data_IF_632719239195
#
_entry.id   IF_632719239195
#
_cell.length_a   1.000
_cell.length_b   1.000
_cell.length_c   1.000
_cell.angle_alpha   90.00
_cell.angle_beta   90.00
_cell.angle_gamma   90.00
#
_symmetry.space_group_name_H-M   'P 1'
#
loop_
_entity.id
_entity.type
_entity.pdbx_description
1 polymer ?
#
# COMPACT_ATOMS: atom_id res chain seq x y z
N UNK A 1 28.57 -5.89 69.05
CA UNK A 1 26.98 -5.90 68.66
C UNK A 1 27.23 -4.86 67.22
N UNK A 2 26.37 -6.20 66.65
CA UNK A 2 26.54 -6.13 64.90
C UNK A 2 25.09 -5.55 64.78
N UNK A 3 25.02 -4.66 64.62
CA UNK A 3 24.03 -3.69 63.66
C UNK A 3 22.73 -5.03 63.06
N UNK A 4 21.65 -5.22 64.06
CA UNK A 4 20.85 -5.68 63.48
C UNK A 4 19.92 -4.99 62.29
N UNK A 5 19.70 -3.57 62.54
CA UNK A 5 18.78 -3.16 61.97
C UNK A 5 19.32 -2.70 60.29
N UNK A 6 20.91 -2.57 60.38
CA UNK A 6 21.02 -2.55 58.89
C UNK A 6 20.80 -3.70 58.53
N UNK A 7 21.25 -4.75 58.65
CA UNK A 7 20.44 -6.11 57.93
C UNK A 7 19.65 -6.81 57.61
N UNK A 8 18.56 -5.76 58.18
CA UNK A 8 17.07 -6.17 58.23
C UNK A 8 16.66 -5.29 56.91
N UNK A 9 17.26 -3.91 56.84
CA UNK A 9 17.17 -2.70 55.61
C UNK A 9 17.72 -3.52 54.60
N UNK A 10 18.46 -4.04 54.63
CA UNK A 10 19.17 -4.45 53.43
C UNK A 10 18.28 -5.67 52.82
N UNK A 11 18.00 -6.77 53.58
CA UNK A 11 17.38 -7.88 53.44
C UNK A 11 16.04 -7.18 52.73
N UNK A 12 15.10 -6.11 53.18
CA UNK A 12 13.82 -5.32 52.27
C UNK A 12 14.06 -4.69 51.24
N UNK A 13 15.29 -3.94 50.81
CA UNK A 13 15.74 -3.45 50.31
C UNK A 13 15.61 -4.56 48.36
N UNK A 14 16.15 -5.35 49.02
CA UNK A 14 16.85 -6.83 47.71
C UNK A 14 15.56 -7.23 47.83
N UNK A 15 14.72 -7.75 48.39
CA UNK A 15 13.27 -8.26 48.17
C UNK A 15 12.30 -7.61 47.11
N UNK A 16 12.43 -6.19 47.66
CA UNK A 16 11.56 -5.03 47.59
C UNK A 16 11.72 -5.00 45.27
N UNK A 17 13.59 -5.10 45.06
CA UNK A 17 14.03 -4.49 44.18
C UNK A 17 14.08 -5.76 43.19
N UNK A 18 13.78 -7.33 44.06
CA UNK A 18 13.75 -8.36 43.27
C UNK A 18 12.02 -8.43 42.64
N UNK A 19 11.26 -7.97 43.17
CA UNK A 19 9.47 -8.10 43.16
C UNK A 19 9.30 -7.19 42.41
N UNK A 20 9.88 -5.56 42.29
CA UNK A 20 9.63 -5.28 40.92
C UNK A 20 10.20 -5.73 39.62
N UNK A 21 11.41 -6.10 39.80
CA UNK A 21 12.09 -6.41 38.46
C UNK A 21 11.47 -7.56 37.93
N UNK A 22 10.81 -8.47 38.85
CA UNK A 22 9.88 -9.40 38.09
C UNK A 22 8.50 -9.25 37.84
N UNK A 23 7.63 -8.10 38.45
CA UNK A 23 6.93 -7.22 37.64
C UNK A 23 6.85 -6.85 36.89
N UNK A 24 7.61 -6.08 35.92
CA UNK A 24 8.59 -5.36 35.36
C UNK A 24 8.87 -6.32 33.48
N UNK A 25 9.25 -7.65 34.38
CA UNK A 25 9.92 -8.45 33.21
C UNK A 25 8.40 -9.18 32.70
N UNK A 26 7.40 -9.51 33.88
CA UNK A 26 6.12 -9.70 33.17
C UNK A 26 5.27 -8.83 32.64
N UNK A 27 5.66 -7.55 32.78
CA UNK A 27 4.65 -6.48 31.88
C UNK A 27 5.70 -6.71 30.67
N UNK A 28 7.01 -6.45 30.24
CA UNK A 28 7.13 -6.46 29.27
C UNK A 28 7.33 -7.17 28.35
N UNK A 29 7.47 -8.76 29.22
CA UNK A 29 6.81 -9.87 28.26
C UNK A 29 6.01 -10.05 27.51
N UNK A 30 4.15 -9.58 28.28
CA UNK A 30 3.01 -9.57 27.80
C UNK A 30 3.08 -8.78 27.10
N UNK A 31 3.35 -7.17 27.47
CA UNK A 31 3.63 -6.14 25.79
C UNK A 31 4.43 -6.65 24.72
N UNK A 32 5.70 -7.18 24.62
CA UNK A 32 6.08 -8.10 23.43
C UNK A 32 5.16 -8.48 22.68
N UNK A 33 4.63 -10.30 23.52
CA UNK A 33 3.51 -10.61 23.12
C UNK A 33 2.57 -9.68 22.28
N UNK A 34 1.87 -8.75 22.94
CA UNK A 34 0.74 -7.97 22.34
C UNK A 34 1.51 -7.41 20.76
N UNK A 35 2.51 -7.02 20.97
CA UNK A 35 3.18 -6.88 19.88
C UNK A 35 3.37 -7.49 18.30
N UNK A 36 3.77 -8.88 18.46
CA UNK A 36 3.80 -9.92 17.87
C UNK A 36 2.18 -9.72 17.59
N UNK A 37 1.62 -9.99 18.23
CA UNK A 37 0.27 -10.48 17.88
C UNK A 37 -0.32 -8.92 16.31
N UNK A 38 -0.28 -8.19 17.01
CA UNK A 38 -1.21 -6.69 16.46
C UNK A 38 0.41 -6.71 14.89
N UNK A 39 1.48 -6.82 15.08
CA UNK A 39 2.49 -6.72 13.94
C UNK A 39 1.72 -7.88 13.16
N UNK A 40 1.36 -9.39 12.99
CA UNK A 40 0.78 -10.39 12.50
C UNK A 40 -0.31 -9.97 11.66
N UNK A 41 -1.37 -9.47 12.48
CA UNK A 41 -2.66 -8.83 12.11
C UNK A 41 -2.75 -7.84 11.01
N UNK A 42 -1.56 -7.15 11.12
CA UNK A 42 -1.34 -5.52 10.42
C UNK A 42 -0.40 -6.30 9.40
N UNK A 43 0.69 -7.59 9.12
CA UNK A 43 0.87 -8.12 8.30
C UNK A 43 -0.79 -8.31 7.45
N UNK A 44 -1.29 -9.35 7.61
CA UNK A 44 -2.64 -9.80 6.87
C UNK A 44 -2.95 -8.69 6.37
N UNK A 45 -3.15 -7.63 6.88
CA UNK A 45 -3.85 -6.59 6.22
C UNK A 45 -3.14 -6.33 4.61
N UNK A 46 -1.74 -5.61 5.35
CA UNK A 46 -0.82 -5.47 3.93
C UNK A 46 -0.70 -6.40 3.13
N UNK A 47 -0.69 -7.91 3.21
CA UNK A 47 -0.52 -8.98 2.72
C UNK A 47 -2.01 -8.93 1.42
N UNK A 48 -2.92 -8.75 2.15
CA UNK A 48 -4.49 -8.55 1.29
C UNK A 48 -4.73 -7.46 0.37
N UNK A 49 -3.91 -6.14 1.18
CA UNK A 49 -4.17 -4.99 -0.16
C UNK A 49 -2.85 -4.85 -0.76
N UNK A 50 -2.35 -5.46 -0.56
CA UNK A 50 -1.53 -5.93 -1.90
C UNK A 50 -1.45 -6.65 -3.11
N UNK A 51 -2.17 -7.76 -2.89
CA UNK A 51 -2.73 -8.86 -3.35
C UNK A 51 -4.09 -8.35 -4.33
N UNK A 52 -4.84 -7.23 -3.65
CA UNK A 52 -5.37 -6.47 -4.09
C UNK A 52 -5.02 -5.48 -5.23
N UNK A 53 -4.02 -4.83 -4.73
CA UNK A 53 -3.56 -4.03 -6.38
C UNK A 53 -2.89 -4.71 -7.03
N UNK A 54 -2.00 -5.80 -6.69
CA UNK A 54 -2.04 -6.69 -7.94
C UNK A 54 -2.82 -7.03 -8.80
N UNK A 55 -3.83 -7.49 -8.32
CA UNK A 55 -4.85 -8.27 -9.39
C UNK A 55 -5.63 -6.73 -9.90
N UNK A 56 -6.04 -5.56 -9.08
CA UNK A 56 -6.23 -4.18 -10.34
C UNK A 56 -5.46 -3.87 -11.42
N UNK A 57 -4.07 -4.19 -10.77
CA UNK A 57 -3.31 -3.38 -11.91
C UNK A 57 -2.99 -5.00 -13.06
N UNK A 58 -3.15 -5.90 -12.46
CA UNK A 58 -3.08 -6.91 -13.81
C UNK A 58 -4.34 -6.33 -15.19
N UNK A 59 -5.69 -6.19 -14.03
CA UNK A 59 -7.06 -5.74 -14.96
C UNK A 59 -6.62 -4.54 -15.97
N UNK A 60 -5.86 -3.62 -14.93
CA UNK A 60 -5.79 -2.18 -15.70
C UNK A 60 -4.62 -2.73 -16.81
N UNK A 61 -4.00 -3.10 -17.01
CA UNK A 61 -2.76 -3.58 -17.83
C UNK A 61 -3.81 -4.42 -19.18
N UNK A 62 -4.77 -5.26 -19.13
CA UNK A 62 -5.52 -5.79 -19.89
C UNK A 62 -6.11 -4.87 -20.71
N UNK A 63 -6.76 -3.78 -19.72
CA UNK A 63 -7.40 -2.64 -20.50
C UNK A 63 -6.82 -1.79 -21.56
N UNK A 64 -5.48 -1.93 -20.66
CA UNK A 64 -4.59 -0.90 -21.75
C UNK A 64 -4.23 -1.42 -22.75
N UNK A 65 -4.19 -2.88 -22.71
CA UNK A 65 -4.05 -3.77 -23.95
C UNK A 65 -5.07 -3.71 -25.01
N UNK A 66 -6.00 -4.29 -24.73
CA UNK A 66 -7.13 -3.95 -25.20
C UNK A 66 -7.72 -2.27 -26.20
N UNK A 67 -7.26 -1.24 -25.35
CA UNK A 67 -7.30 -0.28 -25.76
C UNK A 67 -6.28 -0.08 -26.97
N UNK A 68 -4.98 -0.23 -27.14
CA UNK A 68 -4.04 -0.21 -27.18
C UNK A 68 -4.40 -1.35 -29.05
N UNK A 69 -5.01 -1.97 -29.10
CA UNK A 69 -5.75 -3.04 -29.95
C UNK A 69 -6.62 -2.29 -31.12
N UNK A 70 -7.57 -1.39 -29.94
CA UNK A 70 -8.76 -0.96 -30.60
C UNK A 70 -7.98 0.48 -31.13
N UNK A 71 -7.11 0.63 -30.75
CA UNK A 71 -6.07 1.79 -31.64
C UNK A 71 -5.48 1.50 -32.99
N UNK A 72 -4.98 0.14 -32.60
CA UNK A 72 -4.55 -0.37 -33.91
C UNK A 72 -5.28 -0.56 -35.19
N UNK A 73 -6.40 -1.14 -34.92
CA UNK A 73 -7.86 -1.26 -35.63
C UNK A 73 -7.94 -0.25 -35.86
N UNK A 74 -8.79 1.08 -35.31
CA UNK A 74 -9.11 2.25 -35.81
C UNK A 74 -8.11 3.40 -36.78
N UNK A 75 -6.69 3.13 -36.57
CA UNK A 75 -5.63 3.92 -37.67
C UNK A 75 -5.93 2.58 -38.49
N UNK A 76 -5.63 1.24 -38.97
CA UNK A 76 -5.15 0.36 -39.83
C UNK A 76 -6.62 0.50 -40.61
N UNK A 77 -8.08 0.61 -40.10
CA UNK A 77 -9.34 1.04 -40.95
C UNK A 77 -8.78 2.69 -41.79
N UNK A 78 -8.50 3.07 -40.83
CA UNK A 78 -8.48 4.55 -41.43
C UNK A 78 -7.27 5.15 -42.45
N UNK A 79 -6.26 4.49 -42.30
CA UNK A 79 -5.38 4.20 -43.20
C UNK A 79 -5.35 3.30 -44.67
N UNK A 80 -6.50 2.33 -44.56
CA UNK A 80 -7.08 1.84 -45.86
C UNK A 80 -8.36 3.07 -46.25
N UNK A 81 -8.94 3.47 -45.36
CA UNK A 81 -9.61 4.59 -45.84
C UNK A 81 -9.34 5.64 -46.49
N UNK A 82 -8.30 6.61 -46.20
CA UNK A 82 -7.27 7.55 -46.81
C UNK A 82 -6.88 6.91 -48.04
N UNK A 83 -6.20 5.66 -48.40
CA UNK A 83 -5.53 4.98 -49.54
C UNK A 83 -7.25 5.27 -50.47
N UNK A 84 -7.95 4.41 -50.39
CA UNK A 84 -9.37 4.41 -51.09
C UNK A 84 -9.86 5.46 -51.28
N UNK A 85 -9.84 6.58 -50.62
CA UNK A 85 -10.25 8.33 -51.40
C UNK A 85 -8.77 8.44 -51.70
N UNK A 86 -8.06 8.60 -51.61
CA UNK A 86 -6.97 8.70 -52.75
C UNK A 86 -6.66 8.45 -54.20
N UNK A 87 -7.37 7.43 -54.36
CA UNK A 87 -7.65 6.77 -55.36
C UNK A 87 -8.77 6.57 -56.12
N UNK A 88 -9.82 7.55 -55.76
CA UNK A 88 -10.73 7.45 -55.80
C UNK A 88 -11.70 6.37 -56.14
N UNK A 89 -11.56 5.62 -55.00
CA UNK A 89 -12.54 4.14 -54.70
C UNK A 89 -13.44 4.43 -53.91
N UNK A 90 -14.78 5.37 -54.74
CA UNK A 90 -15.34 5.90 -53.27
C UNK A 90 -16.40 4.55 -52.91
N UNK A 91 -16.67 3.36 -53.59
CA UNK A 91 -17.28 2.09 -52.92
C UNK A 91 -16.28 1.24 -51.56
N UNK A 92 -14.96 1.36 -52.11
CA UNK A 92 -14.33 0.99 -51.11
C UNK A 92 -14.44 2.01 -49.83
N UNK A 93 -14.07 3.42 -49.82
CA UNK A 93 -13.98 4.29 -49.20
C UNK A 93 -15.48 4.25 -48.23
N UNK A 94 -16.52 4.07 -48.88
CA UNK A 94 -17.44 3.69 -47.94
C UNK A 94 -17.93 2.64 -47.30
N UNK A 95 -17.47 1.75 -47.75
CA UNK A 95 -17.39 -0.01 -47.37
C UNK A 95 -16.78 0.39 -45.86
N UNK A 96 -14.92 0.55 -46.16
CA UNK A 96 -14.52 0.97 -44.85
C UNK A 96 -15.30 2.05 -44.03
N UNK A 97 -15.71 3.17 -43.61
CA UNK A 97 -16.07 4.03 -42.95
C UNK A 97 -17.11 3.19 -42.66
N UNK A 98 -17.89 2.15 -43.44
CA UNK A 98 -19.30 1.28 -42.52
C UNK A 98 -18.99 0.59 -41.11
N UNK A 99 -17.50 0.20 -41.33
CA UNK A 99 -16.45 -0.12 -40.53
C UNK A 99 -16.19 0.08 -39.33
N UNK A 100 -15.79 1.53 -39.20
CA UNK A 100 -15.36 2.03 -38.00
C UNK A 100 -15.77 1.73 -36.80
N UNK A 101 -15.95 1.77 -35.51
CA UNK A 101 -15.91 1.22 -34.54
C UNK A 101 -16.82 2.47 -33.83
N UNK A 102 -17.80 2.36 -33.01
CA UNK A 102 -18.53 3.59 -32.95
C UNK A 102 -17.87 4.64 -32.16
N UNK A 103 -16.64 3.97 -30.97
CA UNK A 103 -15.93 5.08 -30.70
C UNK A 103 -14.86 6.10 -31.56
N UNK A 104 -14.50 5.39 -32.35
CA UNK A 104 -14.01 6.31 -33.39
C UNK A 104 -14.32 7.43 -34.55
N UNK A 105 -15.75 6.66 -34.57
CA UNK A 105 -17.05 7.62 -35.33
C UNK A 105 -16.77 8.98 -35.36
N UNK A 106 -17.21 9.58 -34.18
CA UNK A 106 -16.93 11.35 -33.50
C UNK A 106 -15.72 11.34 -34.15
N UNK A 107 -14.89 11.03 -33.78
CA UNK A 107 -13.65 11.69 -34.21
C UNK A 107 -13.47 11.62 -35.43
N UNK A 108 -13.69 11.11 -36.36
CA UNK A 108 -13.56 10.67 -37.79
C UNK A 108 -14.52 11.98 -38.28
N UNK A 109 -15.81 12.04 -37.87
CA UNK A 109 -16.86 12.92 -38.68
C UNK A 109 -16.20 14.40 -37.87
N UNK A 110 -15.94 14.81 -36.72
CA UNK A 110 -15.45 15.82 -36.53
C UNK A 110 -13.95 16.38 -37.28
N UNK A 111 -13.08 15.15 -37.32
CA UNK A 111 -12.14 15.52 -38.05
C UNK A 111 -12.44 15.87 -40.00
N UNK A 112 -13.03 15.13 -40.15
CA UNK A 112 -13.99 15.20 -41.54
C UNK A 112 -14.58 16.55 -42.11
N UNK A 113 -15.10 17.06 -40.99
CA UNK A 113 -15.78 18.45 -40.90
C UNK A 113 -14.86 19.76 -41.00
N UNK A 114 -13.80 19.20 -40.93
CA UNK A 114 -12.36 20.30 -40.89
C UNK A 114 -11.93 20.54 -42.57
N UNK A 115 -12.21 19.44 -43.35
CA UNK A 115 -11.99 19.72 -44.77
C UNK A 115 -12.87 20.79 -45.79
N UNK A 116 -14.17 21.11 -44.93
CA UNK A 116 -15.26 21.64 -45.45
C UNK A 116 -15.84 20.66 -46.50
N UNK A 117 -16.65 21.74 -47.56
CA UNK A 117 -17.28 20.82 -48.57
C UNK A 117 -16.47 20.21 -49.56
N UNK A 118 -15.66 19.98 -49.54
CA UNK A 118 -15.10 18.28 -50.53
C UNK A 118 -14.04 17.52 -49.39
N UNK A 119 -13.97 16.51 -49.44
CA UNK A 119 -13.21 15.37 -48.87
C UNK A 119 -12.75 14.82 -49.81
N UNK A 120 -13.05 15.03 -50.94
CA UNK A 120 -11.91 14.27 -52.13
C UNK A 120 -10.55 15.16 -52.81
N UNK A 121 -11.05 16.36 -52.24
CA UNK A 121 -10.12 17.60 -53.00
C UNK A 121 -9.15 17.99 -51.70
N UNK A 122 -9.56 17.52 -50.73
CA UNK A 122 -8.71 18.38 -49.32
C UNK A 122 -9.30 17.27 -47.82
N UNK A 123 -8.20 16.50 -47.93
CA UNK A 123 -8.12 15.98 -46.85
C UNK A 123 -7.56 16.71 -45.68
N UNK A 124 -8.29 16.47 -44.61
CA UNK A 124 -8.10 17.78 -43.67
C UNK A 124 -7.16 17.50 -43.10
N UNK A 125 -5.68 18.43 -42.48
CA UNK A 125 -4.60 17.90 -41.45
C UNK A 125 -4.47 17.57 -40.34
N UNK A 126 -3.30 17.11 -39.71
CA UNK A 126 -3.46 16.15 -38.98
C UNK A 126 -4.28 14.76 -38.73
N UNK A 127 -4.41 14.03 -37.88
CA UNK A 127 -5.71 12.54 -37.65
C UNK A 127 -6.58 12.89 -36.91
N UNK A 128 -7.44 11.88 -36.90
CA UNK A 128 -8.95 11.65 -36.18
C UNK A 128 -8.01 11.55 -34.36
N UNK A 129 -6.92 10.66 -34.36
CA UNK A 129 -6.66 10.38 -33.13
C UNK A 129 -5.98 11.59 -32.17
N UNK A 130 -5.89 12.73 -33.16
CA UNK A 130 -5.64 13.66 -32.32
C UNK A 130 -6.20 14.77 -31.35
N UNK A 131 -7.61 14.48 -31.94
CA UNK A 131 -8.81 15.31 -31.33
C UNK A 131 -9.21 14.59 -30.06
N UNK A 132 -10.10 15.15 -29.04
CA UNK A 132 -10.50 15.29 -27.79
C UNK A 132 -11.59 14.32 -27.92
N UNK A 133 -12.50 14.25 -29.27
CA UNK A 133 -13.51 12.73 -29.41
C UNK A 133 -13.11 11.70 -29.80
N UNK A 134 -11.97 11.39 -29.62
CA UNK A 134 -11.63 9.91 -29.71
C UNK A 134 -10.56 9.63 -28.43
N UNK A 135 -11.73 8.87 -27.37
CA UNK A 135 -11.91 8.40 -26.82
C UNK A 135 -12.00 6.62 -26.43
N UNK A 136 -11.33 5.76 -26.18
CA UNK A 136 -11.06 4.37 -26.13
C UNK A 136 -11.80 4.01 -24.84
N UNK A 137 -12.78 3.59 -24.38
CA UNK A 137 -13.19 3.25 -23.09
C UNK A 137 -12.60 2.31 -22.45
N UNK A 138 -11.63 1.19 -23.14
CA UNK A 138 -10.80 0.62 -22.19
C UNK A 138 -9.53 1.35 -21.79
N UNK A 139 -9.16 2.48 -22.66
CA UNK A 139 -8.18 3.37 -21.83
C UNK A 139 -8.21 3.89 -20.33
N UNK A 140 -9.57 4.32 -20.52
CA UNK A 140 -10.39 5.23 -19.50
C UNK A 140 -10.43 4.35 -18.44
N UNK A 141 -11.09 3.53 -18.49
CA UNK A 141 -11.10 2.22 -17.55
C UNK A 141 -9.43 1.59 -17.66
N UNK A 142 -8.86 1.41 -17.79
CA UNK A 142 -7.59 1.28 -17.50
C UNK A 142 -7.07 2.67 -16.63
N UNK A 143 -6.62 3.36 -16.84
CA UNK A 143 -6.68 4.42 -15.80
C UNK A 143 -7.32 4.56 -14.70
N UNK A 144 -8.66 4.60 -14.61
CA UNK A 144 -9.38 4.40 -13.55
C UNK A 144 -8.87 3.20 -12.30
N UNK A 145 -8.72 1.82 -13.09
CA UNK A 145 -7.61 0.70 -12.61
C UNK A 145 -6.63 0.79 -12.19
N UNK A 146 -5.84 1.49 -12.68
CA UNK A 146 -4.20 1.98 -12.60
C UNK A 146 -4.50 2.91 -11.18
N UNK A 147 -5.36 3.93 -10.73
CA UNK A 147 -5.70 4.83 -9.63
C UNK A 147 -5.97 4.05 -8.54
N UNK A 148 -7.12 3.35 -8.77
CA UNK A 148 -7.46 2.28 -7.88
C UNK A 148 -6.33 1.07 -7.37
N UNK A 149 -5.90 0.48 -7.91
CA UNK A 149 -4.68 -0.45 -7.54
C UNK A 149 -3.65 0.67 -6.83
N UNK A 150 -2.94 1.82 -7.65
CA UNK A 150 -2.33 2.73 -6.57
C UNK A 150 -2.76 3.06 -5.04
N UNK A 151 -4.07 3.26 -5.10
CA UNK A 151 -5.07 3.43 -3.77
C UNK A 151 -4.82 1.94 -2.50
N UNK A 152 -4.61 1.10 -3.44
CA UNK A 152 -4.82 -0.13 -2.46
C UNK A 152 -3.52 -0.45 -2.22
N UNK A 153 -2.48 -0.60 -3.08
CA UNK A 153 -1.24 -0.33 -2.42
C UNK A 153 0.01 0.82 -1.16
N UNK A 154 -0.82 1.64 -1.35
CA UNK A 154 -0.80 2.75 -0.12
C UNK A 154 -1.67 2.53 1.20
N UNK A 155 -2.84 2.04 1.08
CA UNK A 155 -3.16 1.49 2.32
C UNK A 155 -2.30 -0.32 2.68
N UNK A 156 -1.38 -0.45 1.15
CA UNK A 156 -0.71 -2.08 2.03
C UNK A 156 -0.05 -1.59 2.69
N UNK A 157 1.06 -0.34 2.31
CA UNK A 157 2.00 0.12 2.65
C UNK A 157 1.83 0.55 4.64
N UNK A 158 0.98 1.45 4.42
CA UNK A 158 0.43 2.02 5.67
C UNK A 158 0.25 1.02 6.66
N UNK A 159 -0.15 -0.21 6.44
CA UNK A 159 -0.47 -1.19 7.31
C UNK A 159 0.70 -1.87 7.40
N UNK A 160 1.98 -1.94 6.43
CA UNK A 160 3.15 -2.60 6.88
C UNK A 160 4.05 -1.52 8.05
N UNK A 161 3.84 0.01 7.70
CA UNK A 161 4.48 0.80 8.84
C UNK A 161 4.11 0.42 9.63
N UNK A 162 2.72 0.29 10.41
CA UNK A 162 2.05 -0.58 11.59
C UNK A 162 2.63 -1.40 12.10
N UNK A 163 2.65 -2.23 10.73
CA UNK A 163 3.16 -3.73 11.52
C UNK A 163 4.48 -3.79 11.77
N UNK A 164 5.51 -2.57 11.17
CA UNK A 164 7.01 -2.39 11.53
C UNK A 164 6.94 -1.75 12.74
N UNK A 165 6.40 -1.13 13.24
CA UNK A 165 6.36 0.13 14.40
C UNK A 165 6.32 -0.87 15.73
N UNK A 166 5.10 -1.97 15.45
CA UNK A 166 5.11 -3.08 16.66
C UNK A 166 6.43 -3.80 16.48
N UNK A 167 6.90 -4.63 15.78
CA UNK A 167 8.14 -5.18 15.28
C UNK A 167 9.22 -4.55 16.19
N UNK A 168 9.57 -3.37 15.68
CA UNK A 168 10.56 -2.62 16.57
C UNK A 168 10.16 -2.07 18.33
N UNK A 169 8.81 -2.10 18.41
CA UNK A 169 8.23 -2.02 19.96
C UNK A 169 9.02 -3.47 20.03
N UNK A 170 8.63 -4.53 19.79
CA UNK A 170 9.27 -5.88 20.60
C UNK A 170 10.47 -5.92 20.95
N UNK A 171 11.49 -5.20 19.65
CA UNK A 171 12.83 -4.48 20.61
C UNK A 171 12.67 -4.12 21.48
N UNK A 172 12.38 -2.66 21.75
CA UNK A 172 12.37 -2.39 22.82
C UNK A 172 12.17 -3.51 24.38
N UNK A 173 10.64 -3.97 24.30
CA UNK A 173 10.44 -5.22 25.29
C UNK A 173 11.91 -5.66 25.51
N UNK A 174 11.86 -6.32 24.47
CA UNK A 174 13.46 -7.75 24.54
C UNK A 174 14.98 -6.92 25.06
N UNK A 175 15.08 -5.95 24.68
CA UNK A 175 15.82 -5.02 25.69
C UNK A 175 15.42 -4.56 27.42
N UNK A 176 14.43 -4.13 27.42
CA UNK A 176 13.90 -4.45 28.89
C UNK A 176 14.27 -5.70 29.62
N UNK A 177 13.82 -6.99 28.67
CA UNK A 177 13.56 -7.88 29.38
C UNK A 177 15.20 -8.55 30.03
N UNK A 178 16.10 -8.21 28.93
CA UNK A 178 17.53 -7.88 29.31
C UNK A 178 18.24 -7.55 29.74
N UNK A 179 17.84 -6.30 30.02
CA UNK A 179 18.66 -5.21 31.26
C UNK A 179 17.94 -6.05 32.70
N UNK A 180 17.03 -6.26 32.65
CA UNK A 180 16.23 -6.76 33.85
C UNK A 180 16.94 -7.64 34.86
N UNK A 181 17.11 -8.89 33.55
CA UNK A 181 17.19 -10.23 33.73
C UNK A 181 18.89 -10.27 34.04
N UNK A 182 19.95 -9.01 33.48
CA UNK A 182 21.06 -8.76 33.77
C UNK A 182 21.29 -8.07 35.34
N UNK A 183 20.49 -7.19 35.52
CA UNK A 183 20.52 -6.44 36.43
C UNK A 183 20.90 -7.33 37.79
N UNK A 184 20.03 -8.74 37.95
CA UNK A 184 20.03 -9.46 39.11
C UNK A 184 21.46 -10.07 39.29
N UNK A 185 22.28 -10.42 38.34
CA UNK A 185 23.41 -10.95 38.29
C UNK A 185 24.57 -10.51 39.13
N UNK A 186 24.57 -8.96 39.04
CA UNK A 186 25.35 -7.91 39.80
C UNK A 186 25.80 -7.95 41.19
N UNK A 187 26.40 -8.43 41.47
CA UNK A 187 26.77 -7.68 43.07
C UNK A 187 26.91 -6.38 43.58
N UNK A 188 27.36 -5.59 42.56
CA UNK A 188 27.36 -4.61 42.73
C UNK A 188 26.02 -3.25 42.60
N UNK A 189 25.82 -2.89 43.93
CA UNK A 189 23.73 -2.32 43.66
C UNK A 189 23.93 -1.05 43.12
N UNK A 190 25.01 -0.26 42.64
CA UNK A 190 25.09 0.66 41.64
C UNK A 190 24.62 0.32 40.11
N UNK A 191 25.57 -0.46 39.55
CA UNK A 191 25.10 -1.31 38.74
C UNK A 191 23.60 -2.04 38.49
N UNK A 192 23.35 -2.42 39.24
CA UNK A 192 22.13 -2.80 39.07
C UNK A 192 20.87 -1.93 39.36
N UNK A 193 21.29 -1.19 40.01
CA UNK A 193 20.28 0.27 40.01
C UNK A 193 20.43 1.47 38.79
N UNK A 194 21.54 1.43 38.08
CA UNK A 194 21.32 2.29 37.06
C UNK A 194 21.03 1.46 35.84
N UNK A 195 21.25 -0.28 35.52
CA UNK A 195 20.72 -1.20 34.62
C UNK A 195 19.23 -0.94 35.30
N UNK A 196 18.61 -1.22 36.10
CA UNK A 196 17.17 -1.26 36.27
C UNK A 196 16.63 0.19 36.17
N UNK A 197 17.35 1.44 36.34
CA UNK A 197 16.60 2.25 36.08
C UNK A 197 16.41 2.96 34.65
N UNK A 198 17.36 2.11 33.60
CA UNK A 198 18.30 2.31 32.28
C UNK A 198 16.14 1.64 31.86
N UNK A 199 16.00 0.63 32.17
CA UNK A 199 15.26 -0.46 31.82
C UNK A 199 13.93 -0.30 32.00
N UNK A 200 13.70 0.70 33.19
CA UNK A 200 12.39 1.32 33.60
C UNK A 200 12.23 2.61 32.55
N UNK A 201 13.25 2.72 31.78
CA UNK A 201 12.88 4.46 31.02
C UNK A 201 12.62 3.48 30.02
N UNK A 202 13.35 2.55 28.96
CA UNK A 202 12.94 2.05 27.84
C UNK A 202 11.61 1.46 28.16
N UNK A 203 11.25 0.91 29.29
CA UNK A 203 10.12 0.25 28.68
C UNK A 203 8.71 1.14 28.92
N UNK A 204 8.94 2.70 29.57
CA UNK A 204 8.02 3.38 29.84
C UNK A 204 7.70 4.04 28.60
N UNK A 205 8.66 4.82 28.02
CA UNK A 205 9.31 4.62 26.26
C UNK A 205 8.17 4.41 25.29
N UNK A 206 9.09 2.93 25.54
CA UNK A 206 8.16 1.47 24.67
C UNK A 206 6.81 1.48 24.66
N UNK A 207 6.31 1.61 25.99
CA UNK A 207 4.66 1.29 26.64
C UNK A 207 3.97 2.54 25.81
N UNK A 208 4.40 3.98 25.76
CA UNK A 208 3.90 4.83 25.27
C UNK A 208 4.05 4.64 23.81
N UNK A 209 5.00 4.40 23.75
CA UNK A 209 4.67 3.92 21.68
C UNK A 209 3.78 3.22 21.41
N UNK A 210 3.51 2.54 22.19
CA UNK A 210 3.19 0.84 21.88
C UNK A 210 1.40 1.46 22.03
N UNK A 211 1.53 2.42 23.22
CA UNK A 211 -0.17 2.63 23.19
C UNK A 211 -0.65 3.88 22.39
N UNK A 212 -0.20 4.40 22.02
CA UNK A 212 0.29 5.86 20.86
C UNK A 212 -0.22 4.82 19.62
N UNK A 213 -0.16 3.53 19.23
CA UNK A 213 -0.27 2.95 17.57
C UNK A 213 -1.95 2.33 17.36
N UNK A 214 -2.23 2.15 16.56
CA UNK A 214 -3.58 1.87 15.52
C UNK A 214 -3.40 0.65 15.94
N UNK A 215 -4.37 -0.16 16.65
CA UNK A 215 -4.71 -1.45 17.26
C UNK A 215 -6.08 -1.81 16.05
N UNK A 216 -5.26 -2.94 15.42
CA UNK A 216 -6.58 -3.34 14.77
C UNK A 216 -7.63 -4.78 15.75
N UNK A 217 -8.10 -3.75 16.91
CA UNK A 217 -9.61 -4.49 17.60
C UNK A 217 -10.95 -4.91 16.58
N UNK A 218 -10.86 -5.98 15.65
CA UNK A 218 -11.87 -6.11 15.08
C UNK A 218 -11.55 -7.49 14.46
N UNK A 219 -12.31 -8.20 14.63
CA UNK A 219 -12.27 -9.69 13.95
C UNK A 219 -12.70 -9.53 12.68
N UNK A 220 -12.14 -8.97 11.85
CA UNK A 220 -12.30 -8.80 10.47
C UNK A 220 -11.66 -9.83 10.00
N UNK A 221 -12.77 -10.95 9.97
CA UNK A 221 -12.32 -12.33 8.82
C UNK A 221 -13.31 -11.73 7.30
N UNK A 222 -11.93 -11.45 6.45
CA UNK A 222 -12.63 -11.00 5.20
C UNK A 222 -13.66 -10.12 5.07
N UNK A 223 -13.58 -8.57 4.19
CA UNK A 223 -14.65 -7.73 3.79
C UNK A 223 -15.44 -8.87 2.99
N UNK A 224 -16.67 -8.93 3.18
CA UNK A 224 -17.54 -9.62 1.73
C UNK A 224 -17.04 -8.75 0.86
N UNK A 225 -16.52 -9.68 -0.12
CA UNK A 225 -16.63 -9.20 -1.58
C UNK A 225 -17.64 -9.27 -2.49
N UNK A 226 -18.92 -8.81 -2.21
CA UNK A 226 -20.01 -8.75 -3.03
C UNK A 226 -20.21 -7.62 -3.84
#
# INVERSE_FOLDING_TARGET
MRDSSGLLKWIHESVTIEAITAVLLALATVSSAWCVYEANKWNGIQAFEFGSANTIRTESIRNTTAANTNVIIDVTLFLQWVDAVSSNDTLRADFLKSRFRDEFRPAFEAWLALAGTGVEDNIPPKSPFSLPEYEVREGLESIRLSEAASAAFDRGRKANEIADSYILDTVFFALVLFLGSTSTKWKSERIRLSMLSLAFIIFFIALLYMISLPTSIGFYWFPNVG
#
